data_IF_941515692368
#
_entry.id   IF_941515692368
#
_cell.length_a   1.000
_cell.length_b   1.000
_cell.length_c   1.000
_cell.angle_alpha   90.00
_cell.angle_beta   90.00
_cell.angle_gamma   90.00
#
_symmetry.space_group_name_H-M   'P 1'
#
loop_
_entity.id
_entity.type
_entity.pdbx_description
1 polymer ?
#
# COMPACT_ATOMS: atom_id res chain seq x y z
N UNK A 1 1.19 -4.61 -1.09
CA UNK A 1 -0.39 -5.07 -1.80
C UNK A 1 -0.20 -4.90 -3.45
N UNK A 2 -0.69 -5.79 -4.25
CA UNK A 2 -0.58 -6.19 -5.69
C UNK A 2 -1.65 -4.66 -6.42
N UNK A 3 -2.21 -4.00 -5.41
CA UNK A 3 -3.41 -3.02 -6.47
C UNK A 3 -2.74 -1.42 -4.96
N UNK A 4 -3.51 -0.75 -5.18
CA UNK A 4 -3.28 0.34 -3.76
C UNK A 4 -4.68 0.35 -3.22
N UNK A 5 -5.69 -0.64 -3.83
CA UNK A 5 -6.75 -0.20 -2.44
C UNK A 5 -7.98 -1.53 -2.92
N UNK A 6 -8.26 -2.00 -1.73
CA UNK A 6 -9.08 -3.66 -1.77
C UNK A 6 -8.25 -4.89 -2.42
N UNK A 7 -7.44 -4.62 -0.98
CA UNK A 7 -6.54 -5.72 -1.35
C UNK A 7 -5.43 -6.09 -0.15
N UNK A 8 -5.23 -7.13 0.06
CA UNK A 8 -4.54 -7.61 1.51
C UNK A 8 -3.09 -6.78 1.42
N UNK A 9 -2.46 -6.82 2.81
CA UNK A 9 -1.14 -5.81 2.62
C UNK A 9 -0.35 -7.35 2.57
N UNK A 10 0.64 -7.17 1.24
CA UNK A 10 1.98 -7.91 1.29
C UNK A 10 2.71 -8.20 2.95
N UNK A 11 3.05 -6.92 3.30
CA UNK A 11 3.51 -6.49 4.78
C UNK A 11 2.47 -5.26 5.20
N UNK A 12 2.39 -5.09 6.35
CA UNK A 12 1.87 -3.78 6.49
C UNK A 12 2.84 -3.51 7.86
N UNK A 13 3.06 -2.13 8.45
CA UNK A 13 3.98 -1.67 9.24
C UNK A 13 3.51 -0.47 10.17
N UNK A 14 3.75 -0.68 11.44
CA UNK A 14 2.81 0.43 12.31
C UNK A 14 4.26 1.19 13.19
N UNK A 15 4.84 2.36 12.76
CA UNK A 15 6.08 2.89 13.63
C UNK A 15 5.48 4.61 14.50
N UNK A 16 6.10 4.11 15.44
CA UNK A 16 5.88 5.32 16.97
C UNK A 16 6.93 5.43 17.34
N UNK A 17 7.17 6.68 17.72
CA UNK A 17 8.46 7.33 18.05
C UNK A 17 8.19 8.52 19.09
N UNK A 18 8.77 8.01 20.61
CA UNK A 18 8.58 9.01 20.89
C UNK A 18 9.54 9.41 21.52
N UNK A 19 9.68 10.97 21.51
CA UNK A 19 11.40 11.74 21.81
C UNK A 19 11.42 12.21 23.17
N UNK A 20 12.49 12.39 23.57
CA UNK A 20 13.03 12.97 24.76
C UNK A 20 12.52 14.51 24.69
N UNK A 21 11.88 15.43 25.70
CA UNK A 21 11.53 16.48 26.03
C UNK A 21 12.80 17.14 25.34
N UNK A 22 12.45 18.08 24.49
CA UNK A 22 12.85 19.11 23.95
C UNK A 22 14.67 18.57 22.94
N UNK A 23 14.58 17.48 22.21
CA UNK A 23 15.66 16.53 22.02
C UNK A 23 15.12 15.52 20.76
N UNK A 24 16.25 15.72 19.84
CA UNK A 24 15.72 14.33 18.55
C UNK A 24 16.22 13.05 19.13
N UNK A 25 16.46 13.13 20.88
CA UNK A 25 16.74 11.51 20.87
C UNK A 25 15.27 10.59 21.21
N UNK A 26 15.37 9.48 21.16
CA UNK A 26 14.65 8.23 21.35
C UNK A 26 14.43 8.11 22.66
N UNK A 27 12.91 8.36 23.41
CA UNK A 27 12.43 8.12 24.64
C UNK A 27 12.64 6.18 24.52
N UNK A 28 11.41 6.18 23.30
CA UNK A 28 11.17 4.75 23.34
C UNK A 28 10.65 4.84 21.82
N UNK A 29 10.71 3.91 21.30
CA UNK A 29 9.80 3.13 19.94
C UNK A 29 9.15 1.98 20.02
N UNK A 30 8.02 1.92 19.08
CA UNK A 30 7.18 0.40 19.20
C UNK A 30 7.18 0.60 17.48
N UNK A 31 7.50 -0.41 17.05
CA UNK A 31 7.84 -0.91 15.52
C UNK A 31 6.92 -2.59 15.50
N UNK A 32 6.11 -2.08 15.13
CA UNK A 32 5.12 -3.16 14.61
C UNK A 32 4.86 -3.54 13.40
N UNK A 33 4.82 -4.90 13.32
CA UNK A 33 4.29 -5.20 11.69
C UNK A 33 3.24 -6.47 11.53
N UNK A 34 2.72 -6.83 10.68
CA UNK A 34 2.02 -7.55 9.98
C UNK A 34 2.24 -8.57 8.37
N UNK A 35 1.96 -9.59 8.39
CA UNK A 35 2.81 -10.30 7.43
C UNK A 35 3.80 -10.76 7.64
N UNK A 36 4.33 -10.85 8.56
CA UNK A 36 6.05 -11.41 8.57
C UNK A 36 5.81 -13.20 9.13
N UNK A 37 5.29 -12.88 10.18
CA UNK A 37 5.16 -14.66 10.23
C UNK A 37 4.33 -14.92 11.46
N UNK A 38 3.75 -15.90 11.60
CA UNK A 38 2.43 -16.13 12.86
C UNK A 38 2.59 -15.74 14.50
N UNK A 39 3.80 -15.28 14.59
CA UNK A 39 4.50 -15.47 16.31
C UNK A 39 5.26 -13.39 15.91
N UNK A 40 5.55 -12.94 14.97
CA UNK A 40 6.50 -11.83 14.70
C UNK A 40 5.26 -10.99 14.97
N UNK A 41 4.57 -9.76 16.03
CA UNK A 41 4.36 -8.84 16.37
C UNK A 41 5.07 -7.67 16.15
N UNK A 42 6.10 -7.39 16.62
CA UNK A 42 6.96 -6.51 17.50
C UNK A 42 8.34 -6.71 17.27
N UNK A 43 9.28 -5.95 16.34
CA UNK A 43 10.71 -5.73 16.71
C UNK A 43 11.38 -5.41 17.87
N UNK A 44 11.07 -6.10 18.69
CA UNK A 44 11.54 -5.57 20.39
C UNK A 44 12.83 -5.70 20.66
N UNK A 45 14.00 -6.16 19.82
CA UNK A 45 15.65 -5.94 19.92
C UNK A 45 15.87 -4.69 19.25
N UNK A 46 15.32 -4.16 18.11
CA UNK A 46 15.09 -2.79 17.12
C UNK A 46 14.63 -1.75 18.42
N UNK A 47 13.52 -2.00 18.54
CA UNK A 47 13.16 -1.12 19.45
C UNK A 47 13.92 -0.61 20.84
N UNK A 48 14.19 -1.52 21.40
CA UNK A 48 15.07 -1.60 22.33
C UNK A 48 16.04 -0.82 22.25
N UNK A 49 17.21 -0.71 21.23
CA UNK A 49 18.54 0.05 20.37
C UNK A 49 18.16 0.75 20.19
N UNK A 50 17.53 1.42 19.88
CA UNK A 50 16.68 2.65 19.42
C UNK A 50 16.68 3.95 20.68
N UNK A 51 15.87 3.61 21.99
CA UNK A 51 15.74 4.31 22.68
C UNK A 51 17.33 4.92 23.46
N UNK A 52 17.31 6.41 23.67
CA UNK A 52 18.36 6.60 23.90
C UNK A 52 19.39 7.15 22.61
N UNK A 53 18.87 7.36 21.42
CA UNK A 53 19.50 7.67 20.12
C UNK A 53 18.58 8.47 19.11
N UNK A 54 19.18 9.35 18.10
CA UNK A 54 18.97 10.02 17.52
C UNK A 54 18.88 9.02 16.43
N UNK A 55 17.13 9.05 15.54
CA UNK A 55 17.02 8.24 14.90
C UNK A 55 17.75 8.48 13.29
N UNK A 56 17.98 9.86 12.98
CA UNK A 56 18.08 10.37 11.58
C UNK A 56 19.58 10.57 11.63
N UNK A 57 20.28 9.93 12.57
CA UNK A 57 21.80 9.50 12.47
C UNK A 57 22.46 8.53 11.80
N UNK A 58 23.19 8.46 10.40
CA UNK A 58 23.27 7.35 10.13
C UNK A 58 24.14 6.26 10.43
N UNK A 59 24.67 6.01 12.08
CA UNK A 59 24.87 5.56 13.01
C UNK A 59 23.79 4.50 13.17
N UNK A 60 22.83 5.37 14.07
CA UNK A 60 21.76 4.61 13.95
C UNK A 60 20.79 3.94 13.34
N UNK A 61 20.57 4.60 12.36
CA UNK A 61 19.75 3.90 10.80
C UNK A 61 20.82 2.80 10.29
N UNK A 62 21.83 2.90 10.58
CA UNK A 62 22.78 1.46 9.92
C UNK A 62 22.56 0.34 11.03
N UNK A 63 22.41 1.09 12.33
CA UNK A 63 22.39 -0.32 13.67
C UNK A 63 21.19 -1.07 13.79
N UNK A 64 19.89 -0.15 13.70
CA UNK A 64 18.62 -0.22 13.01
C UNK A 64 18.35 -1.49 12.05
N UNK A 65 18.77 -1.12 11.11
CA UNK A 65 18.86 -1.75 10.18
C UNK A 65 18.98 -3.37 9.94
N UNK A 66 20.67 -3.41 10.30
CA UNK A 66 20.97 -4.63 11.19
C UNK A 66 19.84 -5.54 12.22
N UNK A 67 20.05 -4.63 13.01
CA UNK A 67 19.28 -5.81 14.00
C UNK A 67 17.66 -5.65 13.45
N UNK A 68 17.23 -5.28 12.83
CA UNK A 68 16.07 -5.28 12.17
C UNK A 68 15.64 -6.31 11.41
N UNK A 69 16.87 -6.53 10.58
CA UNK A 69 17.04 -7.39 9.13
C UNK A 69 17.44 -9.36 10.34
N UNK A 70 18.21 -8.80 11.28
CA UNK A 70 17.97 -10.15 11.95
C UNK A 70 16.95 -10.52 12.38
N UNK A 71 15.78 -9.27 13.10
CA UNK A 71 14.74 -9.82 13.74
C UNK A 71 13.76 -10.20 12.60
N UNK A 72 13.82 -9.43 12.06
CA UNK A 72 12.37 -10.30 10.60
C UNK A 72 12.82 -11.73 9.43
N UNK A 73 12.59 -12.28 9.94
CA UNK A 73 12.33 -13.60 9.49
C UNK A 73 11.21 -14.42 9.22
N UNK A 74 10.55 -13.53 7.91
CA UNK A 74 9.55 -14.24 6.90
C UNK A 74 9.33 -15.83 6.49
N UNK A 75 8.44 -16.40 7.03
CA UNK A 75 8.49 -17.90 6.39
C UNK A 75 8.02 -17.98 4.82
N UNK A 76 8.09 -19.44 3.95
CA UNK A 76 7.86 -19.06 2.69
C UNK A 76 6.64 -19.71 2.63
N UNK A 77 5.64 -18.95 2.39
CA UNK A 77 4.04 -19.06 2.57
C UNK A 77 3.30 -19.19 1.32
N UNK A 78 3.50 -19.79 -0.09
CA UNK A 78 3.00 -19.70 -1.12
C UNK A 78 1.10 -20.01 -1.25
N UNK A 79 0.56 -18.85 -2.16
CA UNK A 79 0.93 -18.26 -2.99
C UNK A 79 1.29 -16.89 -2.59
N UNK A 80 1.72 -16.52 -1.62
CA UNK A 80 2.37 -15.03 -1.07
C UNK A 80 3.51 -14.48 -1.47
N UNK A 81 3.73 -13.12 -1.86
CA UNK A 81 5.06 -13.30 -2.40
C UNK A 81 6.42 -13.92 -1.17
N UNK A 82 7.29 -13.97 -1.53
CA UNK A 82 8.62 -14.30 -1.25
C UNK A 82 9.20 -14.20 0.02
N UNK A 83 9.57 -15.04 0.89
CA UNK A 83 10.40 -14.07 2.19
C UNK A 83 11.14 -13.38 1.97
N UNK A 84 11.90 -13.15 1.05
CA UNK A 84 12.78 -12.64 0.59
C UNK A 84 12.48 -10.84 0.35
N UNK A 85 11.10 -11.05 -0.60
CA UNK A 85 10.58 -9.68 -1.07
C UNK A 85 10.01 -8.80 0.63
N UNK A 86 8.93 -10.10 1.32
CA UNK A 86 8.76 -9.41 2.30
C UNK A 86 9.75 -8.84 3.46
N UNK A 87 10.86 -9.77 3.44
CA UNK A 87 11.56 -8.91 4.58
C UNK A 87 12.47 -7.89 3.72
N UNK A 88 12.56 -7.80 2.49
CA UNK A 88 13.43 -6.47 2.06
C UNK A 88 12.09 -5.03 2.08
N UNK A 89 11.12 -5.31 1.97
CA UNK A 89 9.28 -4.83 2.12
C UNK A 89 9.48 -3.75 3.56
N UNK A 90 9.63 -5.07 4.06
CA UNK A 90 9.53 -4.37 5.46
C UNK A 90 10.77 -3.34 6.29
N UNK A 91 11.97 -3.81 5.85
CA UNK A 91 12.78 -2.65 5.87
C UNK A 91 13.32 -1.76 5.08
N UNK A 92 12.01 -1.95 4.10
CA UNK A 92 12.05 -0.22 3.42
C UNK A 92 10.78 0.53 3.81
N UNK A 93 9.97 0.06 4.82
CA UNK A 93 9.07 0.13 5.06
C UNK A 93 9.48 1.28 6.27
N UNK A 94 10.64 0.40 7.16
CA UNK A 94 10.84 1.66 7.97
C UNK A 94 11.83 2.63 7.58
N UNK A 95 12.52 2.39 6.37
CA UNK A 95 13.30 3.43 5.66
C UNK A 95 12.47 4.92 5.72
N UNK A 96 11.46 4.41 4.98
CA UNK A 96 10.41 4.91 4.73
C UNK A 96 9.81 6.03 5.56
N UNK A 97 9.23 5.31 7.12
CA UNK A 97 9.15 5.95 8.04
C UNK A 97 10.19 7.21 8.57
N UNK A 98 11.58 6.93 8.41
CA UNK A 98 12.41 7.58 9.09
C UNK A 98 12.96 8.92 8.03
N UNK A 99 12.43 9.25 6.83
CA UNK A 99 12.37 9.53 5.75
C UNK A 99 11.45 10.72 6.26
N UNK A 100 9.91 9.95 5.73
CA UNK A 100 8.89 10.60 6.51
C UNK A 100 8.74 11.69 7.75
N UNK A 101 9.47 11.24 8.99
CA UNK A 101 9.27 11.93 10.12
C UNK A 101 10.91 13.05 10.20
N UNK A 102 12.01 12.53 9.46
CA UNK A 102 12.81 13.60 9.58
C UNK A 102 12.42 14.89 9.24
N UNK A 103 13.53 15.88 10.07
CA UNK A 103 12.97 17.28 9.83
C UNK A 103 13.64 17.70 8.05
N UNK A 104 13.16 18.50 7.35
CA UNK A 104 13.47 19.48 6.21
C UNK A 104 15.06 19.65 6.29
N UNK A 105 15.54 19.99 7.66
CA UNK A 105 16.98 20.83 7.71
C UNK A 105 17.52 19.56 7.82
N UNK A 106 17.34 18.25 7.89
CA UNK A 106 18.32 17.45 8.09
C UNK A 106 18.35 16.39 7.00
N UNK A 107 17.08 16.52 6.35
CA UNK A 107 17.21 15.30 5.32
C UNK A 107 17.84 15.88 4.13
N UNK A 108 18.67 15.07 3.39
CA UNK A 108 19.31 15.57 2.12
C UNK A 108 17.92 15.71 1.02
N UNK A 109 17.77 16.67 -0.07
CA UNK A 109 16.54 16.72 -0.69
C UNK A 109 16.29 15.47 -1.88
N UNK A 110 17.40 15.15 -1.93
CA UNK A 110 17.82 13.92 -3.12
C UNK A 110 16.72 12.96 -2.58
N UNK A 111 16.79 12.15 -1.04
CA UNK A 111 16.08 11.32 -0.35
C UNK A 111 14.40 11.73 -0.03
N UNK A 112 13.82 13.23 0.05
CA UNK A 112 12.24 13.49 0.60
C UNK A 112 11.37 12.91 -0.57
N UNK A 113 11.39 12.45 -1.20
CA UNK A 113 10.51 11.85 -2.07
C UNK A 113 9.85 10.18 -1.40
N UNK A 114 11.13 9.68 -0.91
CA UNK A 114 11.26 8.20 -0.78
C UNK A 114 10.12 8.17 1.18
N UNK A 115 10.23 9.82 1.41
CA UNK A 115 9.09 9.51 3.02
C UNK A 115 7.67 9.39 2.52
N UNK A 116 7.45 10.24 0.87
CA UNK A 116 5.78 10.49 0.34
C UNK A 116 5.11 9.54 0.42
N UNK A 117 3.79 9.76 0.54
CA UNK A 117 2.70 8.99 0.18
C UNK A 117 2.44 8.71 -1.55
N UNK A 118 2.60 7.57 -2.27
CA UNK A 118 2.05 7.69 -3.02
C UNK A 118 0.55 8.48 -3.13
N UNK A 119 0.29 9.67 -3.97
CA UNK A 119 -1.15 10.04 -4.31
C UNK A 119 -1.41 10.24 -5.73
N UNK A 120 -3.02 9.18 -5.64
CA UNK A 120 -3.72 8.57 -7.16
C UNK A 120 -4.36 9.96 -6.76
N UNK A 121 -4.56 10.46 -8.17
CA UNK A 121 -5.39 11.93 -9.01
C UNK A 121 -6.45 11.13 -9.49
N UNK A 122 -7.76 11.96 -9.72
CA UNK A 122 -8.63 11.63 -10.48
C UNK A 122 -7.94 11.44 -11.83
N UNK A 123 -8.82 10.51 -12.34
CA UNK A 123 -8.80 9.99 -14.06
C UNK A 123 -9.28 10.69 -14.71
N UNK A 124 -8.22 11.13 -16.20
CA UNK A 124 -8.61 11.93 -16.95
C UNK A 124 -8.44 11.47 -18.32
N UNK A 125 -9.40 11.79 -19.34
CA UNK A 125 -9.34 10.99 -20.64
C UNK A 125 -9.86 12.53 -21.70
N UNK A 126 -9.33 11.85 -22.79
CA UNK A 126 -9.58 12.65 -24.14
C UNK A 126 -10.13 11.40 -25.07
N UNK A 127 -11.04 11.83 -26.13
CA UNK A 127 -11.25 11.20 -27.19
C UNK A 127 -11.89 12.28 -28.12
N UNK A 128 -11.27 11.54 -29.77
CA UNK A 128 -11.43 12.23 -31.04
C UNK A 128 -11.25 11.05 -31.92
N UNK A 129 -12.97 11.36 -32.82
CA UNK A 129 -12.93 10.65 -33.57
C UNK A 129 -13.87 11.35 -35.23
N UNK A 130 -13.56 10.91 -35.78
CA UNK A 130 -14.73 11.67 -37.07
C UNK A 130 -16.09 10.76 -37.04
N UNK A 131 -17.11 11.73 -38.00
CA UNK A 131 -17.92 11.46 -38.10
C UNK A 131 -18.70 12.05 -39.04
N UNK A 132 -19.58 11.04 -39.55
CA UNK A 132 -20.55 11.58 -41.32
C UNK A 132 -21.54 11.40 -41.19
N UNK A 133 -22.83 12.32 -41.20
CA UNK A 133 -24.11 12.57 -41.28
C UNK A 133 -24.34 11.80 -42.34
N UNK A 134 -24.04 11.78 -43.39
CA UNK A 134 -24.56 11.38 -44.74
C UNK A 134 -24.64 9.63 -44.93
N UNK A 135 -23.41 8.96 -44.01
CA UNK A 135 -23.67 7.43 -43.43
C UNK A 135 -24.63 7.21 -42.29
N UNK A 136 -25.32 8.22 -41.38
CA UNK A 136 -25.96 7.85 -40.49
C UNK A 136 -26.63 6.68 -40.39
N UNK A 137 -26.95 5.80 -39.86
CA UNK A 137 -26.35 5.36 -38.45
C UNK A 137 -24.85 4.98 -38.11
N UNK A 138 -24.36 4.48 -39.46
CA UNK A 138 -23.17 3.61 -39.78
C UNK A 138 -21.86 4.23 -38.75
N UNK A 139 -21.46 5.58 -38.84
CA UNK A 139 -20.74 6.15 -38.19
C UNK A 139 -20.88 6.97 -36.51
N UNK A 140 -22.75 6.91 -36.08
CA UNK A 140 -23.08 7.74 -35.16
C UNK A 140 -22.58 7.50 -34.15
N UNK A 141 -21.96 8.11 -32.85
CA UNK A 141 -22.07 7.96 -31.96
C UNK A 141 -23.21 7.75 -31.07
N UNK A 142 -23.58 6.35 -30.90
CA UNK A 142 -25.07 6.29 -30.52
C UNK A 142 -24.32 5.12 -29.22
N UNK A 143 -25.15 5.87 -27.86
CA UNK A 143 -25.26 5.28 -27.02
C UNK A 143 -25.82 3.88 -27.17
N UNK A 144 -24.96 2.52 -26.30
CA UNK A 144 -25.43 1.34 -26.07
C UNK A 144 -26.95 1.10 -26.14
N UNK A 145 -27.74 0.18 -26.84
CA UNK A 145 -29.39 0.07 -26.74
C UNK A 145 -29.78 0.45 -25.77
N UNK A 146 -29.01 -1.02 -24.55
CA UNK A 146 -29.16 -1.33 -23.52
C UNK A 146 -28.49 -0.51 -22.25
N UNK A 147 -27.80 0.62 -22.58
CA UNK A 147 -27.20 1.24 -21.48
C UNK A 147 -28.35 1.43 -20.65
N UNK A 148 -29.16 2.08 -20.81
CA UNK A 148 -30.34 2.61 -19.50
C UNK A 148 -31.18 1.61 -18.52
N UNK A 149 -30.97 0.22 -19.52
CA UNK A 149 -31.58 -1.16 -18.48
C UNK A 149 -30.42 -1.45 -17.43
N UNK A 150 -29.45 -1.18 -18.24
CA UNK A 150 -28.30 -1.97 -17.18
C UNK A 150 -27.79 -1.18 -16.25
N UNK A 151 -27.68 0.65 -16.38
CA UNK A 151 -27.66 1.18 -15.41
C UNK A 151 -28.81 1.15 -14.13
N UNK A 152 -30.72 1.38 -14.62
CA UNK A 152 -31.61 0.99 -13.76
C UNK A 152 -31.45 -0.39 -13.01
N UNK A 153 -30.90 -1.21 -13.71
CA UNK A 153 -31.08 -2.50 -13.24
C UNK A 153 -32.15 -3.41 -13.66
N UNK A 154 -32.54 -3.09 -14.62
CA UNK A 154 -33.78 -3.68 -15.17
C UNK A 154 -33.20 -4.98 -16.35
N UNK A 155 -31.96 -5.01 -16.81
CA UNK A 155 -31.53 -5.64 -17.86
C UNK A 155 -31.02 -7.22 -17.13
N UNK A 156 -32.17 -8.11 -17.44
CA UNK A 156 -31.85 -9.38 -16.94
C UNK A 156 -30.72 -10.46 -17.52
N UNK A 157 -29.60 -10.59 -16.35
CA UNK A 157 -28.80 -11.73 -16.19
C UNK A 157 -29.61 -12.84 -15.95
N UNK A 158 -28.28 -14.03 -16.09
CA UNK A 158 -28.87 -15.25 -15.95
C UNK A 158 -29.50 -15.90 -14.69
N UNK A 159 -29.09 -14.92 -13.75
CA UNK A 159 -29.05 -15.22 -12.34
C UNK A 159 -30.42 -14.45 -11.97
N UNK A 160 -30.71 -13.42 -12.46
CA UNK A 160 -32.02 -12.39 -12.42
C UNK A 160 -33.52 -13.45 -13.10
N UNK A 161 -33.26 -14.30 -13.82
CA UNK A 161 -34.61 -15.60 -13.97
C UNK A 161 -35.04 -15.77 -12.64
N UNK A 162 -36.74 -15.83 -12.66
CA UNK A 162 -37.35 -16.36 -11.57
C UNK A 162 -37.07 -17.44 -11.81
N UNK A 163 -36.98 -18.06 -10.65
CA UNK A 163 -36.90 -19.58 -10.15
C UNK A 163 -37.65 -20.59 -10.56
N UNK A 164 -37.73 -21.74 -11.43
CA UNK A 164 -38.72 -22.54 -11.73
C UNK A 164 -39.21 -23.33 -10.94
N UNK A 165 -40.46 -23.98 -11.39
CA UNK A 165 -41.05 -25.49 -10.54
C UNK A 165 -40.16 -26.37 -10.60
N UNK A 166 -39.58 -27.04 -9.46
CA UNK A 166 -38.68 -27.70 -9.08
C UNK A 166 -37.44 -27.29 -9.17
N UNK A 167 -36.73 -26.16 -9.21
CA UNK A 167 -35.42 -25.63 -9.45
C UNK A 167 -34.51 -25.77 -7.96
N UNK A 168 -33.42 -26.35 -7.91
CA UNK A 168 -32.41 -26.72 -6.85
C UNK A 168 -31.39 -25.88 -7.00
N UNK A 169 -30.51 -25.75 -6.12
CA UNK A 169 -29.89 -25.03 -5.63
C UNK A 169 -28.56 -25.49 -5.60
#
# INVERSE_FOLDING_TARGET
>A
MPRSQNAHAVVNAAFLFQFKKDTTILEKANIIYGSISANFNHATKTEAILAGKDPYTNETLQLAFKTLSDEISPEEAPPEPSAAYRKMLALTLYYKAILYLCPDERIDPKYRSGGEAIKRHVSQGSQMFDTDKSVWPLNQPVPKLEALVQCSGEATFANDLSTQTDEVF
#
